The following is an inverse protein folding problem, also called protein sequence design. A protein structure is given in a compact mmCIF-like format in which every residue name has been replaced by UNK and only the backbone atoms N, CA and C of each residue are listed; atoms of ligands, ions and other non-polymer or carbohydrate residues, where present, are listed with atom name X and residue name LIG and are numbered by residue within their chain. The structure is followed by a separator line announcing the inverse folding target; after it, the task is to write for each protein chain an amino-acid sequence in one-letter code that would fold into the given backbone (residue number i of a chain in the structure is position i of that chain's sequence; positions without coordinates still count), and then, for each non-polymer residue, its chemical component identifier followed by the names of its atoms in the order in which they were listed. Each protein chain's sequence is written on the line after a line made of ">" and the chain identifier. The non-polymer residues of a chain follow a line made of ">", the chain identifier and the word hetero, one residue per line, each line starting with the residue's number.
data_IF_013798856559
#
_entry.id   IF_013798856559
#
_cell.length_a   1.000
_cell.length_b   1.000
_cell.length_c   1.000
_cell.angle_alpha   90.00
_cell.angle_beta   90.00
_cell.angle_gamma   90.00
#
_symmetry.space_group_name_H-M   'P 1'
#
loop_
_entity.id
_entity.type
_entity.pdbx_description
1 polymer ?
#
# COMPACT_ATOMS: atom_id res chain seq x y z
N UNK A 1 -30.95 -8.33 12.22
CA UNK A 1 -29.87 -7.18 12.75
C UNK A 1 -28.31 -7.59 11.93
N UNK A 2 -27.96 -8.63 11.25
CA UNK A 2 -26.73 -9.04 10.79
C UNK A 2 -26.95 -9.25 9.44
N UNK A 3 -28.41 -9.20 9.03
CA UNK A 3 -28.49 -8.65 7.22
C UNK A 3 -27.41 -7.30 6.73
N UNK A 4 -28.24 -6.67 7.69
CA UNK A 4 -27.53 -5.20 7.17
C UNK A 4 -26.49 -5.03 6.86
N UNK A 5 -25.38 -5.59 7.65
CA UNK A 5 -23.58 -5.52 7.91
C UNK A 5 -22.97 -5.92 7.12
N UNK A 6 -23.71 -6.93 6.36
CA UNK A 6 -22.85 -8.22 5.77
C UNK A 6 -23.26 -7.23 4.28
N UNK A 7 -23.86 -5.93 3.82
CA UNK A 7 -24.24 -5.47 2.89
C UNK A 7 -23.36 -4.19 2.71
N UNK A 8 -23.02 -3.59 3.67
CA UNK A 8 -22.47 -2.72 3.72
C UNK A 8 -20.49 -1.86 3.43
N UNK A 9 -19.85 -3.65 3.70
CA UNK A 9 -18.71 -3.53 3.24
C UNK A 9 -18.77 -3.53 1.68
N UNK A 10 -19.43 -3.97 0.72
CA UNK A 10 -19.29 -4.35 -0.42
C UNK A 10 -19.89 -2.81 -1.40
N UNK A 11 -20.58 -2.31 -0.60
CA UNK A 11 -20.88 -1.13 -0.89
C UNK A 11 -19.31 0.28 -0.94
N UNK A 12 -19.20 0.04 0.35
CA UNK A 12 -18.24 1.17 0.80
C UNK A 12 -16.72 0.58 -0.01
N UNK A 13 -16.91 -0.48 -0.34
CA UNK A 13 -15.46 -0.76 -1.61
C UNK A 13 -15.84 -0.15 -3.12
N UNK A 14 -16.83 -0.87 -3.38
CA UNK A 14 -17.04 0.37 -4.49
C UNK A 14 -17.49 1.78 -4.75
N UNK A 15 -17.29 2.61 -3.72
CA UNK A 15 -17.22 3.67 -3.31
C UNK A 15 -16.22 4.03 -3.41
N UNK A 16 -14.98 3.67 -2.63
CA UNK A 16 -13.84 3.55 -2.81
C UNK A 16 -13.47 3.67 -3.72
N UNK A 17 -13.79 2.52 -4.68
CA UNK A 17 -13.49 2.64 -6.14
C UNK A 17 -13.18 3.17 -6.88
N UNK A 18 -14.76 3.55 -7.05
CA UNK A 18 -15.17 4.85 -7.75
C UNK A 18 -14.34 6.08 -7.64
N UNK A 19 -14.49 6.95 -6.45
CA UNK A 19 -13.39 7.48 -6.32
C UNK A 19 -12.07 8.16 -6.50
N UNK A 20 -11.32 6.74 -6.27
CA UNK A 20 -10.09 6.39 -6.66
C UNK A 20 -9.97 5.98 -8.57
N UNK A 21 -10.72 5.94 -8.86
CA UNK A 21 -10.65 5.81 -10.35
C UNK A 21 -11.13 7.07 -11.14
N UNK A 22 -12.19 7.90 -9.89
CA UNK A 22 -12.30 9.18 -10.57
C UNK A 22 -11.04 9.93 -10.32
N UNK A 23 -10.15 10.05 -9.53
CA UNK A 23 -8.80 10.45 -9.31
C UNK A 23 -7.85 10.32 -10.62
N UNK A 24 -8.09 8.90 -10.69
CA UNK A 24 -7.03 8.47 -12.33
C UNK A 24 -7.37 9.37 -13.03
N UNK A 25 -8.37 9.13 -13.41
CA UNK A 25 -8.62 9.61 -14.49
C UNK A 25 -8.84 11.77 -14.40
N UNK A 26 -8.10 12.07 -13.67
CA UNK A 26 -7.97 13.54 -13.62
C UNK A 26 -6.20 13.80 -14.30
N UNK A 27 -6.19 14.70 -15.31
CA UNK A 27 -5.32 15.22 -15.83
C UNK A 27 -4.00 15.66 -14.94
N UNK A 28 -4.52 16.43 -13.61
CA UNK A 28 -3.71 16.70 -12.74
C UNK A 28 -3.12 15.66 -11.77
N UNK A 29 -3.63 14.41 -12.08
CA UNK A 29 -3.13 13.31 -11.14
C UNK A 29 -1.69 12.54 -11.64
N UNK A 30 -1.55 12.56 -13.39
CA UNK A 30 -0.49 12.32 -14.18
C UNK A 30 0.97 13.25 -13.67
N UNK A 31 0.38 14.29 -12.91
CA UNK A 31 1.76 14.87 -12.51
C UNK A 31 2.93 14.29 -11.27
N UNK A 32 1.95 13.24 -10.46
CA UNK A 32 2.47 12.65 -9.52
C UNK A 32 2.85 11.33 -9.76
N UNK A 33 2.20 10.59 -10.84
CA UNK A 33 2.60 9.45 -11.32
C UNK A 33 1.68 8.72 -12.54
N UNK A 34 1.56 7.61 -13.19
CA UNK A 34 0.86 7.31 -14.07
C UNK A 34 -0.05 6.09 -13.54
N UNK A 35 0.02 5.75 -12.56
CA UNK A 35 -0.63 4.53 -11.66
C UNK A 35 0.08 3.08 -11.54
N UNK A 36 1.17 3.29 -12.18
CA UNK A 36 1.57 2.37 -12.44
C UNK A 36 2.77 1.32 -10.62
N UNK A 37 2.84 2.17 -10.02
CA UNK A 37 3.52 2.09 -8.66
C UNK A 37 2.83 2.50 -7.52
N UNK A 38 3.02 1.87 -6.35
CA UNK A 38 2.44 1.60 -4.92
C UNK A 38 3.22 1.43 -3.85
N UNK A 39 2.88 2.18 -2.82
CA UNK A 39 3.45 1.69 -1.20
C UNK A 39 2.33 1.45 -0.79
N UNK A 40 2.93 0.76 0.60
CA UNK A 40 2.05 0.31 1.16
C UNK A 40 2.69 0.52 3.17
N UNK A 41 1.94 0.32 3.94
CA UNK A 41 2.09 1.01 5.12
C UNK A 41 1.19 0.72 6.14
N UNK A 42 1.29 0.57 7.23
CA UNK A 42 0.31 0.21 8.63
C UNK A 42 0.42 1.66 9.58
N UNK A 43 -1.34 1.90 10.03
CA UNK A 43 -1.52 2.08 10.56
C UNK A 43 -2.06 1.70 12.11
N UNK A 44 -1.15 1.68 13.24
CA UNK A 44 -1.79 0.95 14.59
C UNK A 44 -2.77 1.88 14.83
N UNK A 45 -4.02 1.64 15.29
CA UNK A 45 -5.18 1.64 16.37
C UNK A 45 -5.39 0.78 17.35
N UNK A 46 -5.89 1.98 18.53
CA UNK A 46 -6.01 0.98 19.44
C UNK A 46 -7.37 0.33 19.72
N UNK A 47 -7.31 -0.63 20.35
CA UNK A 47 -8.82 -1.16 20.19
C UNK A 47 -9.53 -0.93 21.77
N UNK A 48 -10.80 -0.05 21.86
CA UNK A 48 -11.33 -0.02 22.75
C UNK A 48 -12.12 -0.60 23.64
N UNK A 49 -12.26 -1.74 22.65
CA UNK A 49 -12.75 -3.05 23.07
C UNK A 49 -12.29 -4.22 23.11
N UNK A 50 -12.53 -5.79 23.67
CA UNK A 50 -11.34 -6.93 23.84
C UNK A 50 -12.25 -7.33 22.05
N UNK A 51 -10.87 -7.54 21.06
CA UNK A 51 -11.34 -8.25 19.83
C UNK A 51 -10.02 -9.61 19.31
N UNK A 52 -10.27 -10.44 19.09
CA UNK A 52 -9.56 -11.65 18.84
C UNK A 52 -8.56 -11.64 18.33
N UNK A 53 -8.23 -10.03 17.35
CA UNK A 53 -7.33 -9.86 16.44
C UNK A 53 -6.63 -8.76 16.94
N UNK A 54 -6.83 -8.23 17.96
CA UNK A 54 -6.40 -7.26 18.44
C UNK A 54 -5.34 -7.66 19.44
N UNK A 55 -4.17 -7.04 19.49
CA UNK A 55 -2.70 -7.75 20.19
C UNK A 55 -2.26 -6.85 20.68
N UNK A 56 -1.08 -6.85 21.82
CA UNK A 56 -0.34 -6.69 22.45
C UNK A 56 1.21 -6.38 21.87
N UNK A 57 1.50 -5.10 21.35
CA UNK A 57 2.70 -5.18 21.12
C UNK A 57 3.84 -4.26 21.67
N UNK A 58 4.71 -4.30 22.59
CA UNK A 58 5.39 -3.74 23.23
C UNK A 58 6.36 -2.56 22.76
N UNK A 59 6.50 -2.66 21.28
CA UNK A 59 7.38 -1.49 20.58
C UNK A 59 5.91 -0.54 20.43
N UNK A 60 5.00 -0.62 20.86
CA UNK A 60 3.48 0.61 20.09
C UNK A 60 2.93 0.97 21.96
N UNK A 61 3.34 0.15 23.09
CA UNK A 61 3.03 0.34 24.50
C UNK A 61 1.87 -0.59 24.63
N UNK A 62 1.12 -0.47 25.90
CA UNK A 62 0.71 -1.18 27.09
C UNK A 62 -1.14 -1.80 26.83
N UNK A 63 -1.34 -1.19 25.31
CA UNK A 63 -2.63 -1.58 24.94
C UNK A 63 -2.59 -2.17 23.68
N UNK A 64 -3.68 -3.15 23.84
CA UNK A 64 -3.84 -3.89 22.59
C UNK A 64 -4.70 -2.96 21.06
N UNK A 65 -4.50 -3.58 20.09
CA UNK A 65 -4.39 -2.82 18.83
C UNK A 65 -4.42 -3.44 17.42
N UNK A 66 -5.50 -2.49 16.26
CA UNK A 66 -4.34 -3.85 15.07
C UNK A 66 -4.29 -3.10 14.08
N UNK A 67 -3.77 -3.07 13.27
CA UNK A 67 -3.31 -2.21 12.44
C UNK A 67 -3.90 -2.44 11.03
N UNK A 68 -3.93 -1.10 10.45
CA UNK A 68 -5.16 -0.91 9.23
C UNK A 68 -3.82 -1.00 8.35
N UNK A 69 -3.67 -1.18 7.66
CA UNK A 69 -2.76 -1.67 6.54
C UNK A 69 -3.30 -1.30 5.34
N UNK A 70 -2.78 -0.49 4.82
CA UNK A 70 -3.29 0.33 3.01
C UNK A 70 -1.81 0.78 2.42
N UNK A 71 -2.21 0.54 0.97
CA UNK A 71 -2.18 0.61 -0.02
C UNK A 71 -2.27 1.73 -0.62
N UNK A 72 -1.42 2.93 -0.80
CA UNK A 72 -1.45 3.69 -1.80
C UNK A 72 -0.73 4.08 -2.93
N UNK A 73 -1.32 4.59 -4.10
CA UNK A 73 -0.74 4.63 -5.96
C UNK A 73 0.19 5.60 -5.66
N UNK A 74 0.67 6.52 -6.49
CA UNK A 74 1.74 7.12 -7.17
C UNK A 74 1.14 8.52 -7.05
N UNK A 75 -0.47 8.18 -7.13
CA UNK A 75 -1.28 9.35 -7.61
C UNK A 75 -1.83 9.66 -5.95
N UNK A 76 -1.07 9.46 -4.70
CA UNK A 76 -2.35 9.52 -3.85
C UNK A 76 -3.37 8.87 -3.83
N UNK A 77 -3.67 8.05 -4.26
CA UNK A 77 -4.90 7.22 -3.56
C UNK A 77 -5.00 6.06 -3.11
N UNK A 78 -5.67 5.77 -2.29
CA UNK A 78 -5.76 4.92 -1.08
C UNK A 78 -6.09 3.74 -1.55
N UNK A 79 -5.86 3.14 -2.80
CA UNK A 79 -6.66 1.96 -3.54
C UNK A 79 -7.09 0.70 -2.69
N UNK A 80 -6.51 0.42 -1.74
CA UNK A 80 -6.45 -0.76 -0.96
C UNK A 80 -6.42 -0.74 0.34
N UNK A 81 -7.29 -1.92 1.57
CA UNK A 81 -6.93 -1.86 3.04
C UNK A 81 -7.41 -2.82 3.84
N UNK A 82 -6.54 -3.07 4.19
CA UNK A 82 -6.65 -4.67 5.16
C UNK A 82 -6.86 -4.30 6.78
N UNK A 83 -7.31 -5.42 7.72
CA UNK A 83 -6.80 -4.79 9.37
C UNK A 83 -6.27 -6.33 9.26
N UNK A 84 -4.91 -5.81 10.02
CA UNK A 84 -4.02 -7.54 10.33
C UNK A 84 -3.29 -6.99 11.76
N UNK A 85 -3.59 -7.97 12.39
CA UNK A 85 -2.44 -8.15 14.19
C UNK A 85 -1.16 -7.27 14.02
N UNK A 86 -1.34 -6.49 14.62
CA UNK A 86 -0.05 -5.91 15.03
C UNK A 86 1.72 -6.71 15.18
N UNK A 87 1.25 -7.95 15.37
CA UNK A 87 2.66 -8.89 15.12
C UNK A 87 2.53 -9.56 13.97
N UNK A 88 1.68 -9.67 13.44
CA UNK A 88 2.18 -10.26 11.39
C UNK A 88 3.00 -8.96 11.37
N UNK A 89 3.50 -10.27 9.77
CA UNK A 89 4.97 -9.56 9.00
C UNK A 89 3.65 -8.92 7.92
N UNK A 90 3.59 -7.15 7.88
CA UNK A 90 2.93 -6.98 6.73
C UNK A 90 3.47 -7.16 5.30
N UNK A 91 4.25 -7.07 5.16
CA UNK A 91 4.76 -7.35 3.85
C UNK A 91 3.43 -9.17 2.97
N UNK A 92 3.29 -9.94 3.32
CA UNK A 92 2.90 -10.93 3.10
C UNK A 92 1.35 -10.47 3.00
N UNK A 93 0.57 -9.72 3.35
CA UNK A 93 -0.76 -9.26 2.96
C UNK A 93 -1.19 -8.31 1.90
N UNK A 94 0.06 -7.82 1.45
CA UNK A 94 0.10 -6.81 0.06
C UNK A 94 -0.50 -7.53 -0.77
N UNK A 95 0.25 -8.95 -1.24
CA UNK A 95 0.14 -9.64 -2.70
C UNK A 95 -1.73 -9.59 -2.33
N UNK A 96 -2.47 -10.33 -1.44
CA UNK A 96 -4.17 -10.06 -1.39
C UNK A 96 -4.59 -8.60 -1.91
N UNK A 97 -3.84 -7.30 -1.29
CA UNK A 97 -4.32 -6.50 -1.57
C UNK A 97 -4.24 -6.04 -3.53
N UNK A 98 -3.26 -6.49 -3.30
CA UNK A 98 -2.75 -5.57 -4.98
C UNK A 98 -3.06 -6.77 -5.54
N UNK A 99 -3.61 -8.09 -5.76
CA UNK A 99 -4.65 -8.74 -6.40
C UNK A 99 -6.26 -8.55 -6.62
N UNK A 100 -6.57 -8.27 -5.50
CA UNK A 100 -8.26 -8.09 -5.10
C UNK A 100 -8.89 -6.09 -5.18
N UNK A 101 -7.99 -5.65 -5.84
CA UNK A 101 -8.40 -4.63 -5.54
C UNK A 101 -9.20 -4.11 -7.47
N UNK A 102 -10.24 -3.35 -6.87
CA UNK A 102 -10.95 -3.01 -8.10
C UNK A 102 -10.94 -2.13 -8.98
N UNK A 103 -9.84 -1.26 -8.27
CA UNK A 103 -9.68 0.04 -9.05
C UNK A 103 -9.09 -0.09 -10.65
N UNK A 104 -9.25 0.52 -11.14
CA UNK A 104 -8.39 0.73 -12.95
C UNK A 104 -6.86 1.03 -12.96
N UNK A 105 -6.43 1.01 -11.37
CA UNK A 105 -4.74 1.28 -11.65
C UNK A 105 -4.04 -0.15 -11.94
N UNK A 106 -3.18 0.33 -12.99
CA UNK A 106 -2.28 -0.99 -13.00
C UNK A 106 -1.22 -1.32 -12.26
N UNK A 107 -1.08 -1.50 -11.42
CA UNK A 107 -0.08 -1.73 -10.51
C UNK A 107 1.24 -2.92 -10.76
N UNK A 108 2.39 -2.07 -11.44
CA UNK A 108 3.16 -2.92 -11.08
C UNK A 108 4.62 -3.31 -10.21
N UNK A 109 4.86 -1.68 -9.61
CA UNK A 109 5.63 -1.61 -8.72
C UNK A 109 5.45 -1.80 -7.52
N UNK A 110 5.95 -1.91 -6.12
CA UNK A 110 5.41 -2.04 -4.77
C UNK A 110 6.42 -1.92 -4.44
N UNK A 111 6.60 -1.03 -3.44
CA UNK A 111 7.41 -0.18 -2.54
C UNK A 111 6.98 -0.67 -0.98
N UNK A 112 7.58 -1.19 -0.21
CA UNK A 112 7.00 -1.60 1.57
C UNK A 112 8.41 -0.61 2.49
N UNK A 113 8.21 -0.74 3.45
CA UNK A 113 9.37 -0.58 4.49
C UNK A 113 10.59 -1.70 4.47
N UNK A 114 11.73 -1.58 5.18
CA UNK A 114 12.21 -2.90 5.66
C UNK A 114 11.55 -3.75 6.43
N UNK A 115 10.75 -3.30 7.60
CA UNK A 115 10.13 -4.47 8.00
C UNK A 115 9.87 -5.27 7.26
N UNK A 116 10.10 -6.33 7.44
CA UNK A 116 9.11 -8.34 7.08
C UNK A 116 8.80 -8.68 5.81
N UNK A 117 10.17 -8.20 4.80
CA UNK A 117 9.96 -8.61 3.64
C UNK A 117 11.22 -9.58 3.79
N UNK A 118 10.77 -11.33 3.14
CA UNK A 118 11.29 -12.52 3.46
C UNK A 118 11.76 -12.99 1.63
N UNK A 119 12.25 -13.91 1.27
CA UNK A 119 12.89 -14.27 0.08
C UNK A 119 11.53 -14.62 -0.74
N UNK A 120 10.69 -15.37 0.39
CA UNK A 120 9.72 -15.93 -0.41
C UNK A 120 8.75 -15.15 -0.79
N UNK A 121 8.70 -13.63 0.04
CA UNK A 121 7.45 -12.74 -0.77
C UNK A 121 8.10 -11.99 -2.10
N UNK A 122 9.60 -12.26 -2.46
CA UNK A 122 10.31 -11.61 -3.48
C UNK A 122 9.87 -12.97 -4.26
N UNK A 123 9.73 -14.73 -4.63
CA UNK A 123 9.38 -15.05 -5.29
C UNK A 123 8.00 -14.82 -5.65
N UNK A 124 7.11 -14.70 -4.76
CA UNK A 124 5.50 -15.18 -4.87
C UNK A 124 5.35 -13.59 -5.73
N UNK A 125 5.62 -12.44 -5.58
CA UNK A 125 5.45 -11.27 -6.10
C UNK A 125 5.90 -11.12 -7.43
N UNK A 126 7.09 -11.97 -7.54
CA UNK A 126 7.36 -11.54 -9.18
C UNK A 126 6.81 -12.83 -10.01
N UNK A 127 6.24 -14.09 -9.66
CA UNK A 127 5.23 -14.99 -10.14
C UNK A 127 3.89 -14.36 -10.32
N UNK A 128 3.43 -13.61 -9.59
CA UNK A 128 2.25 -12.99 -9.62
C UNK A 128 2.12 -11.51 -10.43
N UNK A 129 3.11 -11.20 -11.06
CA UNK A 129 3.65 -10.17 -12.34
C UNK A 129 3.78 -8.52 -11.43
N UNK A 130 4.18 -8.79 -10.24
CA UNK A 130 4.81 -7.24 -9.49
C UNK A 130 6.09 -7.77 -8.93
N UNK A 131 7.05 -6.27 -9.59
CA UNK A 131 7.91 -6.27 -8.95
C UNK A 131 7.92 -5.40 -7.52
N UNK A 132 8.55 -6.30 -6.67
CA UNK A 132 8.75 -6.04 -5.21
C UNK A 132 10.09 -5.02 -4.88
N UNK A 133 9.75 -4.27 -4.61
CA UNK A 133 11.10 -2.90 -3.98
C UNK A 133 10.78 -2.21 -2.48
N UNK A 134 10.88 -3.35 -1.69
CA UNK A 134 11.47 -2.89 -0.36
C UNK A 134 12.75 -1.79 -0.29
N UNK A 135 12.38 -0.73 0.67
CA UNK A 135 13.68 -0.27 1.35
C UNK A 135 14.85 -0.87 1.86
N UNK A 136 15.85 -1.00 1.86
CA UNK A 136 16.66 -1.39 2.42
C UNK A 136 17.71 -0.19 3.37
N UNK A 137 17.10 -0.73 4.53
CA UNK A 137 17.68 -0.26 5.90
C UNK A 137 19.60 0.07 6.02
N UNK A 138 19.65 -1.53 5.33
CA UNK A 138 21.28 -1.53 6.09
C UNK A 138 21.80 -2.59 4.63
N UNK A 139 22.48 -1.84 3.88
CA UNK A 139 23.15 -2.28 2.91
C UNK A 139 24.21 -2.98 3.29
N UNK A 140 24.67 -2.99 4.18
CA UNK A 140 26.19 -4.72 4.95
C UNK A 140 25.35 -5.79 5.42
N UNK A 141 23.76 -5.68 5.64
CA UNK A 141 23.06 -6.97 5.93
C UNK A 141 22.51 -7.48 4.69
N UNK A 142 22.39 -7.10 3.49
CA UNK A 142 21.85 -7.62 2.00
C UNK A 142 22.85 -8.80 1.61
N UNK A 143 22.31 -9.75 1.09
CA UNK A 143 23.20 -10.96 0.98
C UNK A 143 22.82 -11.18 -0.28
N UNK A 144 23.94 -10.69 -1.19
CA UNK A 144 23.64 -11.39 -2.83
C UNK A 144 23.83 -13.10 -3.01
N UNK A 145 22.92 -13.73 -3.93
CA UNK A 145 23.24 -15.42 -4.30
C UNK A 145 24.47 -15.32 -5.58
N UNK A 146 24.79 -16.37 -6.14
CA UNK A 146 25.03 -16.60 -7.28
C UNK A 146 24.59 -17.99 -7.82
N UNK A 147 24.43 -18.29 -9.10
CA UNK A 147 23.62 -19.85 -9.54
C UNK A 147 24.92 -20.29 -9.87
N UNK A 148 25.89 -19.94 -10.69
CA UNK A 148 27.28 -21.02 -11.47
C UNK A 148 28.05 -20.95 -10.42
N UNK A 149 28.80 -19.78 -11.01
CA UNK A 149 30.24 -20.27 -9.70
C UNK A 149 30.23 -18.62 -9.02
N UNK A 150 31.18 -18.21 -7.80
CA UNK A 150 31.19 -16.95 -7.19
C UNK A 150 32.71 -16.33 -7.94
N UNK A 151 33.70 -17.15 -8.41
CA UNK A 151 34.95 -16.76 -8.98
C UNK A 151 34.35 -15.65 -10.26
N UNK A 152 33.32 -15.68 -10.80
CA UNK A 152 33.28 -14.92 -11.69
C UNK A 152 32.45 -13.62 -11.65
N UNK A 153 33.01 -13.49 -9.90
CA UNK A 153 31.68 -11.94 -9.57
C UNK A 153 33.24 -11.55 -8.46
N UNK A 154 34.41 -10.90 -9.09
CA UNK A 154 35.74 -10.79 -8.32
C UNK A 154 35.75 -9.69 -7.63
N UNK A 155 35.14 -8.87 -7.79
CA UNK A 155 34.59 -7.62 -7.66
C UNK A 155 33.41 -7.08 -6.29
N UNK A 156 32.50 -8.36 -6.52
CA UNK A 156 31.32 -8.37 -5.49
C UNK A 156 31.17 -9.78 -4.58
N UNK A 157 32.75 -10.41 -4.50
CA UNK A 157 32.52 -11.43 -3.57
C UNK A 157 32.30 -11.78 -2.41
N UNK A 158 32.30 -10.39 -1.87
CA UNK A 158 32.78 -10.14 -0.72
C UNK A 158 30.97 -10.31 0.37
N UNK A 159 30.23 -9.93 -0.80
CA UNK A 159 28.66 -9.63 -0.87
C UNK A 159 28.07 -10.95 -1.19
N UNK A 160 28.60 -11.53 -1.90
CA UNK A 160 28.17 -12.80 -1.98
C UNK A 160 28.09 -13.71 -1.11
N UNK A 161 26.94 -14.42 -0.55
CA UNK A 161 27.03 -15.04 0.75
C UNK A 161 26.67 -16.51 0.46
N UNK A 162 26.00 -16.85 -0.73
CA UNK A 162 25.46 -18.33 -1.01
C UNK A 162 25.04 -18.70 -2.51
N UNK A 163 25.30 -19.83 -2.69
CA UNK A 163 24.22 -20.63 -3.91
C UNK A 163 23.57 -20.65 -4.04
N UNK A 164 22.50 -20.16 -5.15
CA UNK A 164 20.73 -20.57 -4.98
C UNK A 164 20.66 -22.09 -5.37
N UNK A 165 20.20 -22.70 -4.66
CA UNK A 165 19.32 -24.40 -5.21
C UNK A 165 18.58 -24.11 -6.27
N UNK A 166 19.31 -24.35 -6.96
CA UNK A 166 18.46 -24.51 -8.94
C UNK A 166 17.32 -25.90 -8.74
N UNK A 167 18.27 -26.95 -8.52
CA UNK A 167 17.61 -27.97 -8.35
C UNK A 167 16.02 -28.24 -7.71
N UNK A 168 16.35 -27.87 -6.70
CA UNK A 168 14.99 -27.94 -5.89
C UNK A 168 13.50 -26.80 -5.96
N UNK A 169 14.43 -25.69 -7.19
CA UNK A 169 13.21 -24.98 -7.96
C UNK A 169 12.85 -25.21 -8.65
N UNK A 170 13.18 -26.33 -9.70
CA UNK A 170 13.63 -27.50 -10.91
C UNK A 170 12.57 -28.50 -10.50
N UNK A 171 12.60 -29.15 -9.56
CA UNK A 171 11.96 -30.12 -8.35
C UNK A 171 10.52 -29.87 -8.28
N UNK A 172 10.41 -28.46 -7.58
CA UNK A 172 8.77 -27.84 -7.04
C UNK A 172 8.25 -27.08 -8.09
N UNK A 173 8.72 -26.58 -9.43
CA UNK A 173 8.49 -25.70 -10.10
C UNK A 173 6.71 -25.97 -10.44
N UNK A 174 6.48 -27.00 -10.96
CA UNK A 174 4.64 -27.23 -11.07
C UNK A 174 3.91 -27.29 -9.75
N UNK A 175 4.12 -27.01 -8.91
CA UNK A 175 4.08 -26.95 -7.26
C UNK A 175 3.90 -25.50 -7.11
N UNK A 176 4.98 -24.78 -7.39
CA UNK A 176 5.24 -23.24 -7.19
C UNK A 176 4.27 -22.70 -7.94
N UNK A 177 3.96 -22.55 -9.11
CA UNK A 177 2.94 -22.34 -10.23
C UNK A 177 1.50 -22.42 -10.35
N UNK A 178 1.39 -24.03 -9.17
CA UNK A 178 -0.17 -24.26 -9.01
C UNK A 178 -0.53 -23.66 -8.05
N UNK A 179 0.16 -22.77 -6.97
CA UNK A 179 0.23 -21.58 -6.05
C UNK A 179 0.14 -20.45 -6.70
N UNK A 180 0.98 -19.94 -7.17
CA UNK A 180 0.95 -18.92 -7.79
C UNK A 180 -0.81 -18.42 -8.35
N UNK A 181 -0.91 -19.66 -9.29
CA UNK A 181 -2.02 -19.91 -10.29
C UNK A 181 -3.34 -19.47 -9.05
N UNK A 182 -3.64 -20.68 -8.15
CA UNK A 182 -4.28 -20.42 -7.11
C UNK A 182 -4.61 -19.24 -6.48
N UNK A 183 -3.75 -18.59 -6.46
CA UNK A 183 -3.35 -16.88 -5.32
C UNK A 183 -4.07 -16.06 -6.71
N UNK A 184 -4.03 -16.00 -7.58
CA UNK A 184 -4.46 -15.50 -8.73
C UNK A 184 -6.27 -15.24 -9.06
N UNK A 185 -6.26 -16.93 -9.21
CA UNK A 185 -7.75 -16.67 -9.21
C UNK A 185 -8.43 -16.69 -7.87
N UNK A 186 -7.97 -16.06 -6.95
CA UNK A 186 -8.56 -16.20 -5.52
C UNK A 186 -8.91 -17.22 -5.13
N UNK A 187 -8.77 -18.39 -5.39
CA UNK A 187 -9.08 -19.38 -4.50
C UNK A 187 -8.56 -19.87 -3.07
N UNK A 188 -7.54 -19.33 -2.66
CA UNK A 188 -6.88 -19.01 -1.51
C UNK A 188 -6.19 -17.25 -1.50
N UNK A 189 -6.07 -16.62 -0.56
CA UNK A 189 -5.55 -15.74 0.07
C UNK A 189 -4.26 -15.69 0.35
N UNK A 190 -3.03 -14.97 -0.72
CA UNK A 190 -1.34 -14.86 -0.76
C UNK A 190 -0.95 -15.28 0.95
N UNK A 191 -1.38 -14.29 1.12
CA UNK A 191 -1.18 -14.28 3.12
C UNK A 191 -1.48 -15.70 3.61
N UNK A 192 -2.64 -16.33 3.98
CA UNK A 192 -2.73 -17.23 3.91
C UNK A 192 -1.90 -18.60 4.03
N UNK A 193 -1.56 -18.50 2.80
CA UNK A 193 -0.27 -19.52 1.64
C UNK A 193 1.17 -19.39 2.49
N UNK A 194 1.66 -18.11 2.56
CA UNK A 194 2.39 -17.13 3.05
C UNK A 194 2.92 -17.91 4.52
N UNK A 195 1.42 -17.44 5.41
CA UNK A 195 1.54 -17.57 6.81
C UNK A 195 1.80 -19.23 7.16
N UNK A 196 1.50 -20.37 6.03
CA UNK A 196 1.00 -21.48 6.85
C UNK A 196 2.54 -21.90 6.37
N UNK A 197 3.20 -21.04 5.11
CA UNK A 197 4.54 -22.01 4.56
C UNK A 197 6.18 -21.38 5.80
N UNK A 198 5.72 -20.45 6.39
CA UNK A 198 6.21 -19.60 6.85
C UNK A 198 6.01 -20.29 8.45
N UNK A 199 5.29 -21.03 8.98
CA UNK A 199 4.92 -21.65 10.14
C UNK A 199 5.77 -22.88 10.57
N UNK A 200 5.93 -23.83 9.43
CA UNK A 200 6.38 -25.39 9.18
C UNK A 200 7.83 -25.80 10.40
N UNK A 201 7.48 -26.13 11.36
CA UNK A 201 8.72 -26.32 12.33
C UNK A 201 10.17 -26.74 11.30
N UNK A 202 9.79 -27.89 9.98
CA UNK A 202 10.63 -28.22 8.66
C UNK A 202 10.10 -27.82 7.99
N UNK A 203 10.46 -26.72 6.97
CA UNK A 203 10.55 -26.03 5.80
C UNK A 203 9.74 -27.38 4.99
N UNK A 204 9.10 -27.57 4.10
CA UNK A 204 8.33 -28.24 3.16
C UNK A 204 9.50 -28.09 1.95
N UNK A 205 9.64 -28.67 1.23
CA UNK A 205 10.33 -28.71 -0.03
C UNK A 205 9.78 -26.66 -1.33
N UNK A 206 8.45 -27.24 -1.09
CA UNK A 206 8.33 -25.86 -2.05
C UNK A 206 8.43 -25.02 -0.92
N UNK A 207 8.04 -24.73 0.34
CA UNK A 207 8.56 -23.59 0.80
C UNK A 207 9.95 -22.75 0.66
N UNK A 208 10.94 -24.43 0.62
CA UNK A 208 12.43 -23.72 0.30
C UNK A 208 12.49 -23.50 -1.63
N UNK A 209 11.93 -24.46 -2.32
CA UNK A 209 11.93 -23.89 -3.97
C UNK A 209 11.57 -22.51 -3.61
N UNK A 210 10.51 -21.72 -2.89
CA UNK A 210 9.91 -20.24 -3.21
C UNK A 210 10.79 -19.51 -2.88
N UNK A 211 11.65 -20.00 -1.59
CA UNK A 211 12.41 -19.11 -0.93
C UNK A 211 13.56 -18.77 -1.54
N UNK A 212 14.45 -19.79 -2.40
CA UNK A 212 15.05 -20.19 -3.33
C UNK A 212 14.82 -19.53 -4.90
N UNK A 213 13.92 -19.72 -5.09
CA UNK A 213 13.47 -18.77 -6.70
C UNK A 213 13.54 -17.44 -6.17
N UNK A 214 12.86 -16.75 -4.53
CA UNK A 214 13.06 -15.09 -4.22
C UNK A 214 14.68 -14.97 -3.93
N UNK A 215 14.96 -15.33 -3.77
CA UNK A 215 16.65 -15.33 -3.53
C UNK A 215 17.23 -14.65 -5.17
N UNK A 216 16.65 -15.10 -5.96
CA UNK A 216 17.12 -14.82 -7.15
C UNK A 216 16.69 -13.79 -7.42
N UNK A 217 15.16 -13.08 -7.61
CA UNK A 217 14.52 -11.81 -7.76
C UNK A 217 15.16 -10.85 -6.61
N UNK A 218 14.97 -10.92 -5.17
CA UNK A 218 16.13 -10.61 -4.39
C UNK A 218 17.19 -10.01 -4.67
N UNK A 219 18.40 -10.44 -5.40
CA UNK A 219 19.41 -10.55 -5.62
C UNK A 219 19.74 -9.78 -6.92
N UNK A 220 18.62 -9.78 -7.57
CA UNK A 220 18.49 -8.78 -9.19
C UNK A 220 17.97 -7.26 -8.45
N UNK A 221 17.06 -6.96 -7.51
CA UNK A 221 16.39 -5.88 -6.87
C UNK A 221 17.56 -5.35 -6.17
N UNK A 222 18.16 -5.82 -5.56
CA UNK A 222 19.46 -5.35 -4.69
C UNK A 222 20.71 -4.72 -5.51
N UNK A 223 21.00 -5.41 -6.88
CA UNK A 223 21.71 -5.00 -7.65
C UNK A 223 21.35 -3.57 -8.20
N UNK A 224 20.01 -3.52 -8.87
CA UNK A 224 19.32 -2.61 -8.79
C UNK A 224 18.99 -1.59 -8.35
N UNK A 225 19.11 -1.29 -7.08
CA UNK A 225 19.03 -0.57 -5.86
C UNK A 225 20.33 -0.28 -5.47
N UNK A 226 21.56 -0.69 -5.97
CA UNK A 226 22.57 -0.05 -5.16
C UNK A 226 23.34 0.27 -6.60
N UNK A 227 22.94 0.25 -8.30
CA UNK A 227 23.38 1.37 -9.34
C UNK A 227 22.65 1.80 -9.36
N UNK A 228 21.33 2.22 -9.04
CA UNK A 228 20.69 2.96 -10.00
C UNK A 228 20.23 3.77 -8.53
N UNK A 229 20.31 5.10 -8.88
CA UNK A 229 19.81 6.27 -7.56
C UNK A 229 18.79 6.72 -7.62
N UNK A 230 18.78 6.82 -8.76
CA UNK A 230 16.74 7.18 -9.17
C UNK A 230 15.74 6.39 -8.53
N UNK A 231 15.94 5.17 -9.26
CA UNK A 231 15.51 4.12 -8.12
C UNK A 231 14.88 3.94 -7.15
N UNK A 232 16.49 4.36 -6.28
CA UNK A 232 16.11 4.31 -4.74
C UNK A 232 15.44 5.78 -4.32
N UNK A 233 15.27 7.01 -4.77
CA UNK A 233 14.50 7.94 -4.94
C UNK A 233 13.00 7.94 -5.44
N UNK A 234 12.70 7.28 -6.25
CA UNK A 234 11.48 6.69 -6.45
C UNK A 234 10.56 6.09 -5.26
N UNK A 235 11.45 4.90 -4.47
CA UNK A 235 11.25 4.25 -3.18
C UNK A 235 11.19 4.95 -2.36
N UNK A 236 11.64 5.93 -2.19
CA UNK A 236 11.42 6.54 -1.04
C UNK A 236 10.56 7.90 -1.24
N UNK A 237 10.38 8.27 -2.27
CA UNK A 237 8.85 9.08 -2.64
C UNK A 237 7.93 8.36 -2.57
N UNK A 238 8.01 7.33 -3.00
CA UNK A 238 6.68 6.27 -2.57
C UNK A 238 5.87 6.19 -1.66
N UNK A 239 7.36 5.71 -0.64
CA UNK A 239 7.10 5.02 1.23
C UNK A 239 6.46 6.71 1.42
N UNK A 240 7.33 7.81 1.16
CA UNK A 240 7.04 9.15 2.32
C UNK A 240 5.31 9.73 1.55
N UNK A 241 4.69 9.40 0.47
CA UNK A 241 3.48 9.91 0.17
C UNK A 241 2.53 8.78 1.02
N UNK A 242 2.78 7.10 1.57
CA UNK A 242 2.37 6.63 2.31
C UNK A 242 2.06 7.14 3.78
N UNK A 243 3.26 7.64 4.32
CA UNK A 243 3.88 8.21 5.64
C UNK A 243 2.61 9.61 5.64
N UNK A 244 2.69 10.59 4.49
CA UNK A 244 1.66 11.58 4.41
C UNK A 244 0.20 11.18 4.35
N UNK A 245 -0.28 10.40 3.81
CA UNK A 245 -1.68 9.88 3.93
C UNK A 245 -1.98 9.20 4.90
N UNK A 246 -0.80 8.69 5.61
CA UNK A 246 -1.21 7.91 7.16
C UNK A 246 -1.16 9.06 8.06
N UNK A 247 -0.73 10.48 7.80
CA UNK A 247 -0.60 11.75 8.39
C UNK A 247 -2.33 12.29 8.39
N UNK A 248 -2.63 12.18 7.39
CA UNK A 248 -3.56 12.91 6.84
C UNK A 248 -5.04 11.86 7.73
N UNK A 249 -4.62 10.49 7.61
CA UNK A 249 -5.28 9.54 8.12
C UNK A 249 -5.36 9.48 9.64
N UNK A 250 -4.69 10.36 10.15
CA UNK A 250 -4.41 10.04 12.00
C UNK A 250 -5.38 11.47 12.19
N UNK A 251 -5.62 12.44 11.43
CA UNK A 251 -6.19 14.01 11.60
C UNK A 251 -7.66 13.70 11.40
N UNK A 252 -7.87 13.00 10.44
CA UNK A 252 -9.52 12.69 10.07
C UNK A 252 -10.20 11.38 11.90
N UNK A 253 -9.33 10.35 11.54
CA UNK A 253 -9.53 9.67 12.73
C UNK A 253 -9.54 10.08 13.82
N UNK A 254 -10.35 11.02 14.25
CA UNK A 254 -10.42 11.59 15.97
C UNK A 254 -11.70 11.45 16.75
N UNK A 255 -12.60 10.71 16.09
CA UNK A 255 -14.07 10.59 17.12
C UNK A 255 -13.70 9.13 17.80
N UNK A 256 -14.22 9.05 18.93
CA UNK A 256 -14.12 8.36 19.89
C UNK A 256 -12.79 8.32 20.73
N UNK A 257 -12.21 8.86 20.51
CA UNK A 257 -10.41 9.27 21.11
C UNK A 257 -9.68 8.50 20.30
N UNK A 258 -10.18 8.07 18.79
CA UNK A 258 -8.85 7.37 17.76
C UNK A 258 -9.19 5.96 17.70
N UNK A 259 -9.63 5.37 18.27
CA UNK A 259 -10.17 4.19 18.75
C UNK A 259 -11.02 3.20 17.72
N UNK A 260 -10.70 2.36 17.74
CA UNK A 260 -11.76 0.85 17.31
C UNK A 260 -12.81 -0.13 18.84
N UNK A 261 -13.82 0.26 18.18
CA UNK A 261 -14.94 -0.50 19.10
C UNK A 261 -15.61 -1.33 18.22
N UNK A 262 -14.91 -1.89 17.60
CA UNK A 262 -15.79 -2.95 16.72
C UNK A 262 -14.80 -4.14 17.20
N UNK A 263 -15.71 -5.12 17.57
CA UNK A 263 -15.23 -6.84 17.98
C UNK A 263 -14.45 -7.60 16.69
N UNK A 264 -15.38 -7.41 16.03
CA UNK A 264 -14.95 -8.68 14.23
C UNK A 264 -14.22 -7.60 13.78
N UNK A 265 -13.18 -8.38 12.88
CA UNK A 265 -12.62 -7.88 11.59
C UNK A 265 -13.16 -7.06 10.48
N UNK A 266 -14.65 -8.21 10.35
CA UNK A 266 -15.24 -6.77 9.44
C UNK A 266 -15.98 -6.23 9.79
N UNK A 267 -16.68 -5.95 10.92
CA UNK A 267 -16.81 -4.09 11.45
C UNK A 267 -15.34 -3.48 11.43
N UNK A 268 -14.35 -3.75 11.72
CA UNK A 268 -13.46 -2.78 11.65
C UNK A 268 -12.50 -2.86 10.29
N UNK A 269 -13.12 -3.40 9.12
CA UNK A 269 -12.41 -3.40 8.21
C UNK A 269 -13.71 -2.19 7.42
N UNK A 270 -14.67 -2.13 7.50
CA UNK A 270 -15.83 -0.93 7.65
C UNK A 270 -15.32 0.09 7.93
N UNK A 271 -14.93 -0.11 9.07
CA UNK A 271 -14.53 1.27 9.47
C UNK A 271 -13.21 1.73 8.62
N UNK A 272 -12.19 1.04 8.64
CA UNK A 272 -11.15 1.15 7.86
C UNK A 272 -11.61 2.00 6.21
N UNK A 273 -12.51 1.12 5.75
CA UNK A 273 -12.95 1.59 4.25
C UNK A 273 -13.90 3.03 4.45
N UNK A 274 -14.23 2.94 4.98
CA UNK A 274 -15.02 4.33 5.61
C UNK A 274 -13.96 5.33 5.50
N UNK A 275 -12.75 5.73 6.38
CA UNK A 275 -11.95 6.30 6.40
C UNK A 275 -10.53 6.75 5.42
N UNK A 276 -10.79 5.27 4.71
CA UNK A 276 -10.54 5.73 3.11
C UNK A 276 -11.03 6.19 2.28
N UNK A 277 -12.14 6.59 2.17
CA UNK A 277 -13.53 6.54 1.46
C UNK A 277 -13.08 8.68 1.72
N UNK A 278 -13.21 8.63 2.93
CA UNK A 278 -13.24 10.37 3.25
C UNK A 278 -11.85 10.70 3.11
N UNK A 279 -10.61 10.14 3.04
CA UNK A 279 -9.38 10.42 2.55
C UNK A 279 -9.11 11.16 1.38
N UNK A 280 -9.69 9.54 0.45
CA UNK A 280 -9.73 9.67 -1.07
C UNK A 280 -10.59 10.84 -1.88
N UNK A 281 -11.66 11.09 -0.80
CA UNK A 281 -12.66 12.33 -1.00
C UNK A 281 -11.59 13.38 -1.17
N UNK A 282 -10.62 13.71 0.23
CA UNK A 282 -9.99 14.68 0.19
C UNK A 282 -9.04 14.89 -0.71
N UNK A 283 -8.26 13.85 -1.27
CA UNK A 283 -7.21 13.55 -2.08
C UNK A 283 -8.19 14.17 -3.51
N UNK A 284 -9.16 13.78 -4.19
CA UNK A 284 -9.93 13.98 -5.28
C UNK A 284 -10.04 15.56 -5.24
N UNK A 285 -11.30 15.97 -3.95
CA UNK A 285 -11.01 17.16 -4.30
C UNK A 285 -9.78 18.31 -4.50
N UNK A 286 -8.84 18.03 -3.61
CA UNK A 286 -7.48 18.97 -3.98
C UNK A 286 -6.96 18.69 -5.24
N UNK A 287 -7.27 17.21 -5.95
CA UNK A 287 -6.72 17.10 -7.30
C UNK A 287 -7.51 18.03 -8.30
N UNK A 288 -8.88 18.16 -8.07
CA UNK A 288 -9.80 18.83 -9.07
C UNK A 288 -9.62 20.48 -8.55
N UNK A 289 -9.11 20.58 -7.59
CA UNK A 289 -8.79 21.73 -7.30
C UNK A 289 -7.08 22.92 -7.52
N UNK A 290 -6.48 21.90 -7.26
CA UNK A 290 -5.12 22.87 -6.71
C UNK A 290 -4.90 23.30 -8.37
N UNK A 291 -5.66 22.26 -9.90
CA UNK A 291 -5.30 23.46 -11.29
C UNK A 291 -5.47 24.44 -11.30
N UNK A 292 -7.21 24.58 -10.32
CA UNK A 292 -7.84 26.27 -10.84
C UNK A 292 -6.75 26.69 -10.13
N UNK A 293 -6.58 26.86 -8.70
CA UNK A 293 -5.48 28.00 -8.06
C UNK A 293 -4.43 28.23 -8.89
N UNK A 294 -3.53 27.45 -9.21
CA UNK A 294 -2.83 27.61 -10.10
C UNK A 294 -3.13 28.07 -11.13
N UNK A 295 -4.24 27.93 -11.83
CA UNK A 295 -4.63 28.90 -13.30
C UNK A 295 -4.88 30.37 -12.62
N UNK A 296 -5.43 30.44 -11.56
CA UNK A 296 -5.81 32.03 -11.26
C UNK A 296 -4.05 32.55 -10.37
N UNK A 297 -3.25 31.84 -9.94
CA UNK A 297 -2.04 32.42 -10.09
C UNK A 297 -0.99 32.71 -11.05
N UNK A 298 -0.97 31.70 -11.96
CA UNK A 298 -0.61 32.26 -13.17
C UNK A 298 -1.01 33.93 -13.85
N UNK A 299 -2.04 33.95 -13.72
CA UNK A 299 -2.81 35.29 -14.18
C UNK A 299 -1.87 36.46 -13.52
N UNK A 300 -1.29 36.49 -12.25
CA UNK A 300 -0.99 37.17 -11.30
C UNK A 300 0.55 36.75 -11.24
N UNK A 301 0.72 35.95 -11.46
CA UNK A 301 2.62 35.69 -10.78
C UNK A 301 3.04 34.77 -12.46
N UNK A 302 4.30 34.89 -12.15
CA UNK A 302 5.44 33.31 -12.97
C UNK A 302 5.22 31.99 -11.83
N UNK A 303 4.13 31.44 -12.79
CA UNK A 303 4.67 29.84 -12.21
C UNK A 303 5.35 29.58 -12.68
N UNK A 304 6.60 28.39 -11.61
CA UNK A 304 7.02 27.29 -12.33
C UNK A 304 6.60 25.97 -12.44
N UNK A 305 5.80 25.45 -13.33
CA UNK A 305 5.31 24.34 -13.37
C UNK A 305 6.25 23.01 -12.52
N UNK A 306 7.33 23.12 -13.35
CA UNK A 306 8.34 22.35 -12.12
C UNK A 306 7.77 21.93 -10.55
N UNK A 307 7.52 22.81 -10.09
CA UNK A 307 6.63 22.91 -8.95
C UNK A 307 5.57 22.02 -8.56
N UNK A 308 4.89 22.15 -9.62
CA UNK A 308 3.54 21.08 -9.33
C UNK A 308 3.40 20.38 -9.03
N UNK A 309 5.04 18.92 -10.05
CA UNK A 309 4.37 17.43 -9.30
C UNK A 309 4.97 17.38 -7.70
N UNK A 310 5.44 18.90 -7.32
CA UNK A 310 5.72 18.20 -5.69
C UNK A 310 4.41 18.63 -4.40
N UNK A 311 3.45 19.69 -5.21
CA UNK A 311 2.36 19.93 -4.31
C UNK A 311 1.41 18.85 -4.38
N UNK A 312 1.09 18.42 -2.55
CA UNK A 312 0.62 17.15 -2.30
C UNK A 312 -1.10 17.72 -2.42
N UNK A 313 -1.64 16.30 -3.00
CA UNK A 313 -3.29 16.64 -2.26
C UNK A 313 -3.81 16.27 -1.21
N UNK A 314 -2.79 16.46 -0.27
CA UNK A 314 -3.46 15.68 0.63
C UNK A 314 -3.41 16.51 2.22
N UNK A 315 -3.45 18.01 2.04
CA UNK A 315 -4.06 19.19 2.52
C UNK A 315 -5.29 19.53 3.19
N UNK A 316 -5.32 19.45 4.17
CA UNK A 316 -6.76 19.19 4.88
C UNK A 316 -6.86 20.56 5.86
N UNK A 317 -6.27 21.71 5.99
CA UNK A 317 -6.12 22.75 6.94
C UNK A 317 -7.41 23.51 6.82
N UNK A 318 -8.07 23.19 5.38
CA UNK A 318 -9.11 24.42 4.75
C UNK A 318 -10.17 23.43 5.31
N UNK A 319 -10.75 22.39 5.89
CA UNK A 319 -11.44 21.52 5.66
C UNK A 319 -11.98 21.43 7.52
N UNK A 320 -13.13 21.68 7.64
CA UNK A 320 -13.45 21.91 8.98
C UNK A 320 -13.87 20.42 9.82
N UNK A 321 -13.30 19.48 9.99
CA UNK A 321 -13.60 18.08 10.16
C UNK A 321 -14.99 18.02 10.97
N UNK A 322 -15.15 18.89 12.49
CA UNK A 322 -15.83 18.99 13.18
C UNK A 322 -17.18 19.86 13.15
N UNK A 323 -17.24 20.29 11.71
CA UNK A 323 -18.47 21.19 11.23
C UNK A 323 -19.60 20.08 11.08
N UNK A 324 -21.03 20.90 10.72
CA UNK A 324 -21.75 20.10 10.55
C UNK A 324 -21.99 20.33 8.84
N UNK A 325 -22.14 18.80 8.14
CA UNK A 325 -22.01 18.68 7.21
C UNK A 325 -23.52 18.52 6.62
N UNK A 326 -23.97 19.00 5.32
CA UNK A 326 -25.43 19.35 5.11
C UNK A 326 -25.23 18.39 3.36
N UNK A 327 -26.16 17.17 3.60
CA UNK A 327 -25.90 16.50 2.44
C UNK A 327 -27.33 17.21 1.15
N UNK A 328 -27.94 18.09 1.28
CA UNK A 328 -29.03 17.88 1.05
C UNK A 328 -28.94 18.81 -0.50
N UNK A 329 -29.77 18.06 -1.17
CA UNK A 329 -29.26 18.29 -3.09
C UNK A 329 -29.54 19.77 -3.61
N UNK A 330 -30.29 20.69 -2.61
CA UNK A 330 -31.31 21.60 -2.75
C UNK A 330 -30.30 22.74 -2.17
N UNK A 331 -28.93 22.41 -2.09
CA UNK A 331 -28.43 23.51 -1.59
C UNK A 331 -27.94 24.74 -2.83
N UNK A 332 -28.33 26.06 -2.39
CA UNK A 332 -28.40 27.47 -3.51
C UNK A 332 -26.51 27.72 -3.33
N UNK A 333 -25.60 26.70 -3.98
CA UNK A 333 -24.83 26.95 -4.21
C UNK A 333 -24.95 27.29 -5.93
N UNK A 334 -24.14 28.72 -5.88
CA UNK A 334 -23.37 28.70 -7.87
C UNK A 334 -22.43 27.74 -8.10
N UNK A 335 -22.83 26.30 -8.44
CA UNK A 335 -21.73 25.73 -9.14
C UNK A 335 -21.87 25.88 -10.77
N UNK A 336 -20.56 26.29 -10.73
CA UNK A 336 -19.87 26.60 -11.75
C UNK A 336 -19.66 25.41 -12.63
N UNK A 337 -19.89 24.56 -13.30
CA UNK A 337 -19.72 22.99 -13.92
C UNK A 337 -20.04 21.97 -12.81
N UNK A 338 -21.18 22.01 -11.52
CA UNK A 338 -21.39 21.50 -10.85
C UNK A 338 -20.14 21.14 -9.66
N UNK A 339 -19.29 22.47 -9.48
CA UNK A 339 -18.46 22.78 -8.86
C UNK A 339 -18.46 24.40 -7.86
N UNK A 340 -18.24 24.13 -6.79
CA UNK A 340 -18.09 25.19 -5.90
C UNK A 340 -16.79 25.76 -6.39
N UNK A 341 -17.62 27.42 -6.72
CA UNK A 341 -16.44 28.48 -7.19
C UNK A 341 -15.54 28.80 -5.77
N UNK A 342 -14.23 28.60 -6.50
CA UNK A 342 -13.20 29.54 -5.48
C UNK A 342 -13.40 30.56 -4.86
N UNK A 343 -13.31 31.00 -3.49
CA UNK A 343 -13.64 32.05 -3.05
C UNK A 343 -12.29 32.71 -3.02
N UNK A 344 -12.13 33.83 -3.92
CA UNK A 344 -10.87 34.26 -4.10
C UNK A 344 -10.84 35.33 -2.85
N UNK A 345 -9.72 35.63 -1.96
CA UNK A 345 -9.22 35.81 -0.71
C UNK A 345 -8.71 37.28 -1.37
#
# INVERSE_FOLDING_TARGET
>A
VTGVQTCALPILEKAMTDIVNCQHKQPYAKYWGDGSTSSSDGVRVKSAVEALNACYNPHYGLEKGVTMYSAVSDQYSRFGIGIINTNSRDAIHIVDILLNHKTELEIEEHYTDTAGYTDQVFGLTHLLGFRFAPRLRNISDCKLYYIEKKEDFKNIQEVIKGKINTKIIKENYDDILRIAYSIKEGKVSGSLIMGKLGSYARQNSLAKALSELGKIEKTIFILDYLSDENFRRKIQIGLNKGEAMNALARAIFFGKYGMLHEKDIQGQLQRATALSIIINAITLWNTIYIPKVVEKLKEKEEVNEDFLKHVSPLGWEHINFIGQYNFDDNSDYDLVNNMRPLKVI
#
